data_IF_996454225854
#
_entry.id   IF_996454225854
#
_cell.length_a   1.000
_cell.length_b   1.000
_cell.length_c   1.000
_cell.angle_alpha   90.00
_cell.angle_beta   90.00
_cell.angle_gamma   90.00
#
_symmetry.space_group_name_H-M   'P 1'
#
loop_
_entity.id
_entity.type
_entity.pdbx_description
1 polymer ?
#
# COMPACT_ATOMS: atom_id res chain seq x y z
N UNK A 1 -7.24 26.93 -1.50
CA UNK A 1 -7.16 26.73 -0.37
C UNK A 1 -6.83 25.39 0.33
N UNK A 2 -7.84 24.67 0.50
CA UNK A 2 -8.44 23.49 1.04
C UNK A 2 -8.09 22.49 0.03
N UNK A 3 -8.08 22.39 -1.13
CA UNK A 3 -7.52 21.28 -1.91
C UNK A 3 -6.29 20.73 -1.51
N UNK A 4 -5.69 21.86 -1.35
CA UNK A 4 -3.90 21.83 -1.43
C UNK A 4 -3.57 21.38 0.28
N UNK A 5 -4.61 21.48 1.09
CA UNK A 5 -4.41 21.25 2.54
C UNK A 5 -4.41 19.73 2.36
N UNK A 6 -5.91 18.95 1.93
CA UNK A 6 -5.82 17.61 1.52
C UNK A 6 -4.79 16.76 0.86
N UNK A 7 -4.27 17.28 0.22
CA UNK A 7 -3.12 16.48 -0.40
C UNK A 7 -2.47 16.81 0.13
N UNK A 8 -1.74 17.47 0.86
CA UNK A 8 0.00 17.46 1.90
C UNK A 8 -0.70 16.75 3.11
N UNK A 9 -1.69 16.77 3.66
CA UNK A 9 -2.15 15.53 4.58
C UNK A 9 -2.32 14.19 3.90
N UNK A 10 -2.74 14.24 3.08
CA UNK A 10 -2.55 12.31 2.29
C UNK A 10 -1.21 12.00 1.75
N UNK A 11 -0.49 12.82 1.28
CA UNK A 11 0.96 12.39 1.09
C UNK A 11 1.88 12.31 2.17
N UNK A 12 1.57 13.77 3.29
CA UNK A 12 2.32 12.80 4.90
C UNK A 12 1.91 11.87 5.20
N UNK A 13 0.71 11.08 5.58
CA UNK A 13 -0.12 9.86 5.73
C UNK A 13 0.57 8.55 5.04
N UNK A 14 0.76 8.54 3.73
CA UNK A 14 1.71 7.75 3.14
C UNK A 14 2.78 7.80 3.39
N UNK A 15 3.66 8.34 2.96
CA UNK A 15 4.74 8.30 3.24
C UNK A 15 5.47 7.74 5.10
N UNK A 16 4.58 8.16 5.95
CA UNK A 16 4.54 7.73 6.94
C UNK A 16 4.05 6.11 6.82
N UNK A 17 3.28 5.38 6.30
CA UNK A 17 2.87 4.11 6.75
C UNK A 17 3.71 3.45 5.77
N UNK A 18 4.50 3.88 4.46
CA UNK A 18 5.79 3.37 4.00
C UNK A 18 7.01 3.35 5.25
N UNK A 19 7.18 4.36 5.64
CA UNK A 19 8.08 4.38 6.56
C UNK A 19 7.96 3.24 7.47
N UNK A 20 7.15 3.21 8.51
CA UNK A 20 6.66 2.42 9.54
C UNK A 20 6.98 0.34 9.08
N UNK A 21 6.31 0.38 7.50
CA UNK A 21 6.09 -0.61 7.08
C UNK A 21 8.03 -0.96 6.77
N UNK A 22 8.62 -0.14 6.32
CA UNK A 22 9.72 -0.99 6.05
C UNK A 22 10.58 -0.82 7.38
N UNK A 23 10.57 -0.24 8.25
CA UNK A 23 11.14 -0.66 9.45
C UNK A 23 10.69 -1.78 9.91
N UNK A 24 9.07 -2.15 9.86
CA UNK A 24 8.58 -3.64 10.45
C UNK A 24 9.49 -4.94 9.59
N UNK A 25 9.84 -4.31 8.17
CA UNK A 25 9.91 -5.58 7.35
C UNK A 25 11.96 -5.74 7.49
N UNK A 26 12.66 -5.03 8.08
CA UNK A 26 13.69 -4.87 7.85
C UNK A 26 14.04 -6.20 9.09
N UNK A 27 13.30 -6.05 10.05
CA UNK A 27 13.39 -6.74 11.03
C UNK A 27 13.64 -8.91 10.31
N UNK A 28 14.53 -9.69 10.46
CA UNK A 28 15.13 -10.60 9.54
C UNK A 28 13.39 -11.68 9.66
N UNK A 29 13.31 -11.80 11.15
CA UNK A 29 12.21 -13.03 11.36
C UNK A 29 10.97 -12.52 10.97
N UNK A 30 10.62 -11.01 10.62
CA UNK A 30 9.13 -11.16 10.43
C UNK A 30 9.52 -10.86 8.49
N UNK A 31 10.94 -10.51 8.33
CA UNK A 31 11.02 -10.96 6.43
C UNK A 31 10.82 -11.99 6.48
N UNK A 32 11.15 -12.88 6.73
CA UNK A 32 11.13 -14.14 6.39
C UNK A 32 10.15 -15.13 7.02
N UNK A 33 9.07 -14.89 7.64
CA UNK A 33 8.30 -14.90 8.12
C UNK A 33 7.11 -14.72 7.02
N UNK A 34 7.49 -12.88 6.49
CA UNK A 34 6.57 -12.86 5.45
C UNK A 34 6.74 -13.67 4.18
N UNK A 35 8.04 -14.17 3.75
CA UNK A 35 8.28 -14.71 2.50
C UNK A 35 7.93 -15.95 2.95
N UNK A 36 7.92 -16.85 3.80
CA UNK A 36 7.28 -18.53 4.09
C UNK A 36 5.77 -18.39 3.88
N UNK A 37 5.30 -17.28 4.27
CA UNK A 37 3.38 -17.18 4.24
C UNK A 37 3.30 -16.90 2.92
N UNK A 38 4.27 -16.23 2.18
CA UNK A 38 3.32 -15.55 0.51
C UNK A 38 4.29 -16.37 -0.56
N UNK A 39 5.41 -16.77 -0.34
CA UNK A 39 5.99 -17.34 -1.39
C UNK A 39 6.06 -19.14 -0.86
N UNK A 40 6.00 -19.52 0.15
CA UNK A 40 6.20 -20.79 0.20
C UNK A 40 5.45 -21.68 1.12
N UNK A 41 4.43 -20.49 1.12
CA UNK A 41 3.00 -21.32 1.65
C UNK A 41 2.55 -21.67 2.64
N UNK A 42 2.99 -20.94 3.87
CA UNK A 42 3.19 -20.86 5.33
C UNK A 42 4.24 -22.13 5.74
N UNK A 43 5.17 -22.75 4.68
CA UNK A 43 6.16 -24.00 4.95
C UNK A 43 7.30 -23.16 5.22
N UNK A 44 8.05 -23.18 6.50
CA UNK A 44 9.41 -22.95 7.21
C UNK A 44 10.37 -22.68 6.73
N UNK A 45 10.39 -22.53 5.21
CA UNK A 45 11.74 -22.69 4.38
C UNK A 45 12.95 -21.72 5.06
N UNK A 46 12.50 -19.85 5.15
CA UNK A 46 13.69 -19.56 5.03
C UNK A 46 13.70 -19.37 6.67
N UNK A 47 14.46 -19.35 7.10
CA UNK A 47 15.07 -18.59 8.75
C UNK A 47 15.67 -17.44 8.86
N UNK A 48 15.59 -16.82 10.11
CA UNK A 48 15.97 -15.20 9.93
C UNK A 48 17.74 -15.28 10.11
N UNK A 49 18.04 -16.22 10.76
CA UNK A 49 19.74 -16.31 10.74
C UNK A 49 20.63 -16.43 9.05
N UNK A 50 19.88 -17.05 7.95
CA UNK A 50 19.75 -17.00 6.97
C UNK A 50 19.49 -15.90 5.72
N UNK A 51 19.10 -14.74 6.54
CA UNK A 51 18.65 -13.35 5.72
C UNK A 51 19.95 -12.69 5.92
N UNK A 52 20.13 -12.04 5.40
CA UNK A 52 21.44 -10.86 5.39
C UNK A 52 20.55 -9.41 4.95
N UNK A 53 20.53 -8.29 5.15
CA UNK A 53 20.28 -6.87 5.00
C UNK A 53 21.10 -6.27 3.75
N UNK A 54 20.65 -6.17 2.00
CA UNK A 54 21.46 -5.45 1.37
C UNK A 54 21.02 -4.04 1.36
N UNK A 55 22.09 -3.27 0.62
CA UNK A 55 21.77 -1.87 0.46
C UNK A 55 20.62 -1.85 -0.56
N UNK A 56 19.46 -0.90 -0.28
CA UNK A 56 18.65 -0.71 -0.91
C UNK A 56 18.32 0.58 -1.85
N UNK A 57 19.65 0.97 -1.92
CA UNK A 57 19.86 1.83 -3.05
C UNK A 57 20.30 1.26 -4.25
N UNK A 58 20.62 1.50 -5.34
CA UNK A 58 21.76 0.83 -6.56
C UNK A 58 21.29 2.04 -7.77
N UNK A 59 22.45 2.27 -8.24
CA UNK A 59 22.55 3.44 -9.32
C UNK A 59 23.66 2.87 -10.46
N UNK A 60 23.10 3.01 -11.85
CA UNK A 60 24.02 2.88 -13.27
C UNK A 60 23.91 4.22 -13.20
N UNK A 61 25.54 4.16 -14.02
CA UNK A 61 25.62 5.92 -14.46
C UNK A 61 25.46 5.25 -16.40
N UNK A 62 24.72 5.64 -17.28
CA UNK A 62 24.64 5.92 -18.47
C UNK A 62 25.16 6.93 -18.81
N UNK A 63 26.16 6.94 -20.17
CA UNK A 63 26.65 7.61 -20.80
C UNK A 63 25.58 7.98 -21.88
N UNK A 64 24.68 8.86 -22.34
CA UNK A 64 24.10 9.32 -23.46
C UNK A 64 24.79 9.67 -24.70
N UNK A 65 24.30 9.11 -25.70
CA UNK A 65 24.63 9.77 -26.96
C UNK A 65 26.00 11.02 -26.88
N UNK A 66 24.85 11.89 -26.20
CA UNK A 66 25.89 13.53 -26.21
C UNK A 66 26.74 13.06 -25.35
N UNK A 67 27.29 12.16 -24.62
CA UNK A 67 28.20 11.88 -23.79
C UNK A 67 27.92 12.55 -22.70
N UNK A 68 26.76 12.87 -22.04
CA UNK A 68 26.46 13.02 -20.95
C UNK A 68 25.93 12.36 -19.79
N UNK A 69 26.69 11.96 -18.52
CA UNK A 69 25.93 10.95 -17.60
C UNK A 69 24.88 11.04 -16.81
N UNK A 70 24.22 10.32 -17.06
CA UNK A 70 22.69 10.09 -16.41
C UNK A 70 22.85 8.84 -15.15
N UNK A 71 22.69 8.89 -13.96
CA UNK A 71 22.57 8.28 -12.92
C UNK A 71 21.17 7.60 -13.09
N UNK A 72 20.76 6.20 -13.32
CA UNK A 72 19.30 5.72 -12.98
C UNK A 72 19.64 5.36 -11.81
N UNK A 73 18.92 5.47 -10.60
CA UNK A 73 18.71 4.77 -9.51
C UNK A 73 17.75 4.43 -8.96
N UNK A 74 17.90 3.23 -7.93
CA UNK A 74 16.92 2.38 -7.52
C UNK A 74 16.98 2.73 -6.29
N UNK A 75 15.81 2.71 -5.66
CA UNK A 75 15.50 2.77 -4.22
C UNK A 75 14.51 1.82 -4.08
N UNK A 76 14.60 0.79 -3.51
CA UNK A 76 14.02 -0.29 -2.75
C UNK A 76 13.08 0.06 -0.98
N UNK A 77 12.28 -0.70 -0.49
CA UNK A 77 11.84 -0.36 0.29
C UNK A 77 12.75 -1.23 1.22
N UNK A 78 12.76 -2.41 0.93
CA UNK A 78 13.84 -3.95 1.59
C UNK A 78 14.17 -4.19 1.19
N UNK A 79 15.59 -4.86 0.81
CA UNK A 79 16.59 -5.93 0.13
C UNK A 79 17.33 -7.42 0.69
N UNK A 80 17.13 -8.12 1.09
CA UNK A 80 17.82 -9.03 1.21
C UNK A 80 17.98 -10.10 0.76
N UNK A 81 19.59 -10.37 0.87
CA UNK A 81 19.82 -11.78 0.05
C UNK A 81 19.37 -12.72 1.18
N UNK A 82 18.77 -13.35 0.23
CA UNK A 82 18.21 -15.23 1.49
C UNK A 82 19.21 -16.49 0.48
N UNK A 83 19.50 -16.82 1.73
CA UNK A 83 20.09 -18.51 1.27
C UNK A 83 19.58 -19.89 1.86
N UNK A 84 19.37 -20.59 0.74
CA UNK A 84 18.17 -21.35 0.25
C UNK A 84 18.73 -22.62 0.07
N UNK A 85 19.64 -23.27 0.81
CA UNK A 85 20.62 -24.45 1.10
C UNK A 85 21.97 -24.21 0.52
N UNK A 86 21.69 -24.53 -1.03
CA UNK A 86 23.02 -24.21 -1.90
C UNK A 86 23.29 -22.72 -2.54
N UNK A 87 21.65 -22.41 -2.55
CA UNK A 87 21.59 -21.38 -3.60
C UNK A 87 21.52 -19.76 -2.64
N UNK A 88 21.96 -18.69 -3.35
CA UNK A 88 21.18 -17.73 -3.01
C UNK A 88 20.25 -16.93 -3.81
N UNK A 89 19.47 -16.02 -3.34
CA UNK A 89 18.56 -15.19 -3.98
C UNK A 89 18.34 -13.76 -3.05
N UNK A 90 18.49 -13.03 -4.07
CA UNK A 90 18.20 -11.73 -4.07
C UNK A 90 16.49 -11.34 -3.72
N UNK A 91 15.71 -10.75 -2.96
CA UNK A 91 14.36 -10.71 -2.18
C UNK A 91 14.09 -9.38 -2.06
N UNK A 92 13.32 -8.64 -2.61
CA UNK A 92 12.88 -7.49 -2.37
C UNK A 92 11.58 -7.16 -2.16
N UNK A 93 11.06 -6.53 -1.29
CA UNK A 93 9.80 -5.62 -1.08
C UNK A 93 9.36 -4.47 -1.93
N UNK A 94 8.56 -4.39 -2.23
CA UNK A 94 7.98 -2.88 -2.82
C UNK A 94 6.69 -2.95 -2.04
N UNK A 95 6.84 -1.32 -0.87
CA UNK A 95 5.59 -1.14 -0.09
C UNK A 95 4.88 -0.34 -1.21
N UNK A 96 3.16 -0.85 -0.85
CA UNK A 96 2.47 0.30 -1.96
C UNK A 96 1.60 0.69 -1.04
N UNK A 97 0.79 1.98 -0.47
CA UNK A 97 -0.20 2.73 -0.05
C UNK A 97 -1.11 2.88 -0.93
N UNK A 98 -0.98 2.91 -2.41
CA UNK A 98 -2.03 3.08 -3.40
C UNK A 98 -1.48 2.68 -4.67
N UNK A 99 -2.47 2.35 -5.25
CA UNK A 99 -2.28 1.31 -6.99
C UNK A 99 -1.59 1.98 -7.80
N UNK A 100 -0.50 1.01 -7.83
CA UNK A 100 0.76 1.82 -8.91
C UNK A 100 0.17 1.48 -10.28
N UNK A 101 0.17 2.17 -10.95
CA UNK A 101 -0.23 1.01 -12.90
C UNK A 101 0.89 0.79 -13.66
N UNK A 102 1.54 1.20 -13.27
CA UNK A 102 3.38 1.27 -13.51
C UNK A 102 4.01 0.28 -13.56
N UNK A 103 3.70 -0.83 -12.03
CA UNK A 103 4.38 -1.22 -11.47
C UNK A 103 5.12 -2.57 -12.18
N UNK A 104 4.65 -3.56 -12.93
CA UNK A 104 5.07 -3.92 -13.84
C UNK A 104 6.39 -3.63 -14.64
N UNK A 105 6.30 -2.51 -15.16
CA UNK A 105 7.44 -1.99 -15.50
C UNK A 105 8.68 -1.40 -14.42
N UNK A 106 8.12 -0.82 -13.65
CA UNK A 106 9.16 -0.34 -12.24
C UNK A 106 9.43 -1.49 -11.38
N UNK A 107 9.19 -2.53 -11.16
CA UNK A 107 9.23 -3.85 -10.84
C UNK A 107 10.89 -4.23 -12.12
N UNK A 108 10.45 -4.60 -12.98
CA UNK A 108 11.43 -5.16 -14.10
C UNK A 108 12.45 -4.47 -14.27
N UNK A 109 12.36 -2.90 -14.29
CA UNK A 109 13.38 -1.98 -14.19
C UNK A 109 14.87 -1.95 -12.93
N UNK A 110 13.71 -2.60 -11.85
CA UNK A 110 14.69 -2.34 -10.79
C UNK A 110 15.35 -3.92 -10.35
N UNK A 111 14.72 -5.07 -11.12
CA UNK A 111 15.50 -6.19 -11.09
C UNK A 111 16.22 -6.14 -12.54
N UNK A 112 16.22 -5.52 -13.47
CA UNK A 112 17.22 -5.69 -14.37
C UNK A 112 18.77 -4.86 -13.95
N UNK A 113 18.15 -3.70 -13.50
CA UNK A 113 19.32 -2.77 -12.60
C UNK A 113 20.14 -3.79 -11.46
N UNK A 114 19.60 -4.87 -10.65
CA UNK A 114 20.18 -5.94 -9.93
C UNK A 114 21.18 -6.47 -10.48
N UNK A 115 20.53 -7.32 -11.67
CA UNK A 115 21.10 -8.14 -12.82
C UNK A 115 22.54 -7.49 -13.79
N UNK A 116 22.15 -6.41 -13.78
CA UNK A 116 22.89 -5.70 -14.65
C UNK A 116 24.68 -5.14 -13.06
N UNK A 117 24.14 -4.99 -11.81
CA UNK A 117 25.01 -4.87 -10.64
C UNK A 117 25.82 -5.94 -10.83
N UNK A 118 25.01 -7.00 -10.31
CA UNK A 118 25.75 -8.89 -10.79
C UNK A 118 26.60 -9.00 -11.73
N UNK A 119 26.29 -8.37 -13.09
CA UNK A 119 27.65 -8.84 -14.21
C UNK A 119 28.81 -7.96 -13.75
N UNK A 120 28.09 -6.71 -13.56
CA UNK A 120 29.55 -5.62 -12.79
C UNK A 120 30.33 -6.18 -11.82
N UNK A 121 29.89 -6.74 -10.95
CA UNK A 121 30.64 -7.73 -9.96
C UNK A 121 31.33 -8.83 -10.39
N UNK A 122 30.70 -9.53 -11.41
CA UNK A 122 31.54 -10.33 -12.17
C UNK A 122 32.55 -10.18 -12.78
N UNK A 123 32.58 -9.08 -13.75
CA UNK A 123 33.33 -8.51 -14.63
C UNK A 123 34.87 -7.98 -13.65
N UNK A 124 34.00 -7.41 -12.29
CA UNK A 124 35.48 -6.70 -11.30
C UNK A 124 35.95 -8.05 -10.64
N UNK A 125 35.30 -9.26 -10.27
CA UNK A 125 36.14 -10.43 -9.93
C UNK A 125 36.92 -11.00 -11.15
N UNK A 126 36.69 -10.91 -12.35
CA UNK A 126 37.40 -11.63 -13.50
C UNK A 126 38.80 -11.09 -14.09
N UNK A 127 38.75 -9.73 -13.25
CA UNK A 127 39.24 -8.15 -13.59
C UNK A 127 40.47 -8.78 -12.47
N UNK A 128 40.13 -8.56 -11.21
CA UNK A 128 40.97 -8.71 -9.81
C UNK A 128 41.79 -9.83 -10.16
N UNK A 129 41.23 -11.05 -10.66
CA UNK A 129 41.95 -12.16 -10.35
C UNK A 129 42.66 -12.72 -11.61
N UNK A 130 42.43 -11.64 -12.40
CA UNK A 130 43.34 -11.39 -13.40
C UNK A 130 43.45 -12.59 -14.84
N UNK A 131 41.77 -12.78 -15.02
CA UNK A 131 41.60 -13.50 -15.79
C UNK A 131 41.77 -12.90 -17.23
N UNK A 132 41.85 -13.83 -18.33
CA UNK A 132 42.30 -13.69 -19.61
C UNK A 132 41.34 -14.22 -20.43
N UNK A 133 40.20 -12.96 -20.17
CA UNK A 133 38.59 -13.16 -20.87
C UNK A 133 39.33 -13.06 -22.60
N UNK A 134 38.81 -13.95 -23.15
CA UNK A 134 38.92 -14.19 -24.87
C UNK A 134 37.67 -14.46 -25.85
N UNK A 135 37.26 -13.67 -26.62
CA UNK A 135 36.44 -14.36 -27.80
C UNK A 135 35.29 -13.36 -27.46
N UNK A 136 34.29 -14.30 -27.37
CA UNK A 136 32.82 -14.01 -26.42
C UNK A 136 32.89 -13.73 -24.91
N UNK A 137 33.98 -14.40 -24.19
CA UNK A 137 33.73 -13.86 -22.94
C UNK A 137 34.09 -12.34 -22.60
N UNK A 138 35.52 -12.15 -23.38
CA UNK A 138 35.71 -10.44 -23.33
C UNK A 138 34.91 -9.41 -24.12
N UNK A 139 33.82 -9.88 -24.70
CA UNK A 139 33.02 -9.44 -25.18
C UNK A 139 32.07 -9.09 -24.26
N UNK A 140 31.33 -9.72 -23.85
CA UNK A 140 30.63 -9.93 -22.77
C UNK A 140 31.12 -9.70 -21.29
N UNK A 141 31.86 -9.93 -20.81
CA UNK A 141 32.71 -9.59 -19.55
C UNK A 141 32.07 -10.99 -18.66
N UNK A 142 31.37 -12.02 -19.17
CA UNK A 142 30.68 -13.26 -18.20
C UNK A 142 31.05 -14.34 -19.44
N UNK A 143 31.59 -15.36 -18.35
CA UNK A 143 31.95 -16.49 -19.00
C UNK A 143 30.62 -17.53 -18.68
N UNK A 144 30.86 -18.85 -19.45
CA UNK A 144 30.25 -19.71 -19.31
C UNK A 144 29.82 -20.32 -17.77
N UNK A 145 30.41 -20.33 -17.29
CA UNK A 145 30.98 -20.84 -15.60
C UNK A 145 29.98 -19.84 -14.95
N UNK A 146 30.40 -18.13 -14.93
CA UNK A 146 29.38 -17.54 -14.06
C UNK A 146 28.01 -18.08 -14.37
N UNK A 147 27.16 -17.39 -13.25
CA UNK A 147 25.69 -17.90 -12.81
C UNK A 147 25.56 -16.29 -12.07
N UNK A 148 24.49 -15.53 -12.55
CA UNK A 148 23.54 -14.86 -11.72
C UNK A 148 22.64 -15.70 -10.28
N UNK A 149 22.68 -14.55 -9.08
CA UNK A 149 21.85 -14.68 -8.14
C UNK A 149 20.48 -14.02 -8.65
N UNK A 150 19.07 -15.52 -8.77
CA UNK A 150 18.10 -15.28 -8.75
C UNK A 150 17.48 -13.71 -7.66
N UNK A 151 16.72 -12.94 -8.55
CA UNK A 151 16.23 -11.51 -7.99
C UNK A 151 14.84 -11.91 -7.74
N UNK A 152 13.89 -12.10 -6.62
CA UNK A 152 12.41 -11.66 -6.22
C UNK A 152 12.14 -10.71 -5.92
N UNK A 153 11.22 -10.36 -6.40
CA UNK A 153 10.51 -8.97 -6.19
C UNK A 153 8.73 -9.27 -5.90
N UNK A 154 8.90 -8.78 -4.63
CA UNK A 154 7.46 -8.78 -3.67
C UNK A 154 6.75 -7.29 -3.58
N UNK A 155 5.31 -7.11 -4.28
CA UNK A 155 4.86 -5.94 -4.31
C UNK A 155 3.69 -5.90 -3.14
N UNK A 156 3.90 -5.50 -1.64
CA UNK A 156 3.01 -5.66 -0.59
C UNK A 156 1.97 -4.41 -0.83
N UNK A 157 0.92 -4.81 -0.78
CA UNK A 157 -0.37 -3.73 -0.80
C UNK A 157 -0.98 -3.47 0.03
N UNK A 158 -1.10 -2.90 0.86
CA UNK A 158 -1.91 -2.52 2.11
C UNK A 158 -2.77 -0.88 1.95
N UNK A 159 -2.99 -0.77 0.16
CA UNK A 159 -4.20 0.40 0.52
C UNK A 159 -5.43 0.16 0.83
N UNK A 160 -6.16 1.65 0.58
CA UNK A 160 -7.81 1.03 1.06
C UNK A 160 -8.80 0.75 0.01
N UNK A 161 -8.29 0.75 -1.17
CA UNK A 161 -9.12 0.14 -2.32
C UNK A 161 -8.44 -0.68 -2.73
N UNK A 162 -9.50 -2.20 -3.69
CA UNK A 162 -8.92 -3.19 -4.27
C UNK A 162 -7.68 -2.76 -5.58
N UNK A 163 -7.01 -3.79 -5.44
CA UNK A 163 -5.81 -3.24 -6.55
C UNK A 163 -6.42 -3.44 -7.83
N UNK A 164 -6.55 -2.12 -8.55
CA UNK A 164 -7.13 -2.51 -9.90
C UNK A 164 -6.26 -2.37 -10.95
N UNK A 165 -5.00 -1.97 -10.84
CA UNK A 165 -3.71 -2.56 -11.61
C UNK A 165 -3.20 -3.52 -12.45
N UNK A 166 -2.72 -3.18 -13.36
CA UNK A 166 -2.01 -4.33 -14.31
C UNK A 166 -1.25 -4.87 -13.23
N UNK A 167 -1.50 -6.30 -13.27
CA UNK A 167 -0.06 -7.18 -12.65
C UNK A 167 0.69 -7.41 -13.60
N UNK A 168 0.53 -7.35 -15.05
CA UNK A 168 1.75 -7.56 -15.98
C UNK A 168 2.31 -6.73 -17.09
N UNK A 169 3.21 -6.98 -17.66
CA UNK A 169 3.02 -6.03 -19.03
C UNK A 169 2.21 -6.47 -20.10
N UNK A 170 1.72 -7.88 -20.22
CA UNK A 170 0.51 -8.35 -21.06
C UNK A 170 -0.69 -7.53 -20.71
N UNK A 171 -0.89 -7.02 -19.54
CA UNK A 171 -1.91 -6.73 -19.05
C UNK A 171 -1.79 -4.96 -19.46
N UNK A 172 -0.89 -4.32 -19.03
CA UNK A 172 -0.45 -3.03 -19.69
C UNK A 172 -0.06 -2.77 -21.15
N UNK A 173 -0.21 -4.02 -21.69
CA UNK A 173 -0.07 -3.97 -23.12
C UNK A 173 -1.49 -3.87 -23.96
N UNK A 174 -2.41 -4.36 -23.25
CA UNK A 174 -3.63 -4.44 -23.70
C UNK A 174 -3.77 -5.45 -24.79
N UNK A 175 -3.10 -6.84 -24.67
CA UNK A 175 -2.61 -7.39 -25.50
C UNK A 175 -4.20 -8.27 -25.78
N UNK A 176 -5.05 -8.35 -26.99
CA UNK A 176 -6.31 -8.80 -27.68
C UNK A 176 -5.92 -10.28 -27.49
N UNK A 177 -6.34 -10.72 -26.68
CA UNK A 177 -6.77 -12.52 -26.68
C UNK A 177 -7.24 -13.28 -27.41
N UNK A 178 -8.74 -12.59 -28.12
CA UNK A 178 -9.66 -12.84 -29.21
C UNK A 178 -8.79 -12.24 -30.75
N UNK A 179 -7.68 -12.15 -30.58
CA UNK A 179 -6.92 -12.21 -31.99
C UNK A 179 -6.06 -13.20 -31.90
N UNK A 180 -6.33 -14.05 -33.03
CA UNK A 180 -5.92 -15.44 -33.80
C UNK A 180 -4.56 -15.61 -33.87
N UNK A 181 -3.58 -14.58 -34.05
CA UNK A 181 -2.30 -14.73 -34.08
C UNK A 181 -1.53 -14.28 -32.75
N UNK A 182 -1.97 -13.90 -31.18
CA UNK A 182 -1.79 -13.30 -30.28
C UNK A 182 -0.81 -14.85 -29.59
N UNK A 183 -1.15 -15.77 -29.59
CA UNK A 183 -0.43 -17.15 -29.25
C UNK A 183 0.94 -16.61 -29.58
N UNK A 184 1.02 -16.09 -31.12
CA UNK A 184 2.53 -16.12 -31.78
C UNK A 184 3.07 -14.88 -31.20
N UNK A 185 2.66 -13.66 -31.46
CA UNK A 185 3.44 -12.52 -30.53
C UNK A 185 3.57 -12.74 -29.33
N UNK A 186 2.92 -13.99 -28.41
CA UNK A 186 3.29 -13.66 -26.85
C UNK A 186 4.85 -14.52 -26.86
N UNK A 187 4.45 -15.35 -28.18
CA UNK A 187 6.03 -16.20 -28.14
C UNK A 187 7.25 -15.21 -28.16
N UNK A 188 7.14 -14.01 -28.94
CA UNK A 188 8.28 -13.33 -28.76
C UNK A 188 8.37 -12.01 -27.94
N UNK A 189 7.12 -11.99 -27.40
CA UNK A 189 7.52 -10.83 -26.17
C UNK A 189 7.62 -11.50 -24.95
N UNK A 190 8.39 -11.12 -23.95
CA UNK A 190 8.46 -11.25 -22.29
C UNK A 190 6.96 -11.01 -21.97
N UNK A 191 6.67 -11.94 -20.88
CA UNK A 191 5.54 -11.26 -19.95
C UNK A 191 6.46 -11.09 -18.57
N UNK A 192 6.35 -10.12 -17.69
CA UNK A 192 6.81 -9.32 -16.59
C UNK A 192 5.78 -9.34 -15.37
N UNK A 193 5.51 -10.27 -14.99
CA UNK A 193 4.53 -10.30 -13.81
C UNK A 193 5.26 -9.80 -12.26
N UNK A 194 4.30 -8.72 -11.92
CA UNK A 194 4.65 -8.48 -10.08
C UNK A 194 4.00 -9.65 -9.36
N UNK A 195 4.60 -9.86 -8.36
CA UNK A 195 4.58 -11.11 -7.16
C UNK A 195 3.27 -10.06 -6.32
N UNK A 196 2.29 -9.75 -6.56
CA UNK A 196 1.59 -8.48 -5.94
C UNK A 196 0.83 -9.14 -4.84
N UNK A 197 0.84 -8.98 -2.94
CA UNK A 197 0.24 -9.28 -1.64
C UNK A 197 0.04 -8.35 -1.60
N UNK A 198 -1.55 -8.51 -1.61
CA UNK A 198 -2.58 -7.97 -0.79
C UNK A 198 -3.13 -8.21 0.49
N UNK A 199 -2.93 -7.38 1.73
CA UNK A 199 -2.70 -7.76 3.12
C UNK A 199 -4.03 -8.05 3.28
N UNK A 200 -4.93 -7.14 2.77
CA UNK A 200 -6.65 -7.64 2.65
C UNK A 200 -7.22 -9.29 2.58
N UNK A 201 -6.47 -9.73 1.26
CA UNK A 201 -6.33 -10.87 1.19
C UNK A 201 -6.52 -12.09 3.07
N UNK A 202 -6.99 -11.97 3.86
CA UNK A 202 -7.13 -12.48 5.05
C UNK A 202 -7.06 -13.55 5.63
N UNK A 203 -7.49 -14.46 4.18
CA UNK A 203 -6.91 -16.16 4.13
C UNK A 203 -5.67 -16.40 4.56
N UNK A 204 -4.79 -15.76 4.98
CA UNK A 204 -3.24 -16.43 5.62
C UNK A 204 -3.24 -15.68 6.68
N UNK A 205 -3.64 -14.93 7.52
CA UNK A 205 -3.44 -14.49 9.15
C UNK A 205 -2.78 -15.65 9.42
N UNK A 206 -3.22 -16.62 9.73
CA UNK A 206 -3.12 -17.64 10.72
C UNK A 206 -1.90 -18.55 10.35
N UNK A 207 -1.23 -18.43 9.10
CA UNK A 207 0.25 -18.72 8.93
C UNK A 207 1.70 -18.04 9.30
N UNK A 208 1.23 -17.27 9.61
CA UNK A 208 2.44 -15.73 10.24
C UNK A 208 2.56 -16.25 11.62
N UNK A 209 3.98 -16.22 11.88
CA UNK A 209 4.48 -16.94 13.39
C UNK A 209 4.86 -15.56 14.04
N UNK A 210 4.94 -14.35 13.30
CA UNK A 210 5.57 -13.31 13.68
C UNK A 210 4.63 -12.27 14.35
N UNK A 211 4.90 -11.19 14.70
CA UNK A 211 3.58 -10.00 14.85
C UNK A 211 3.27 -9.15 13.36
N UNK A 212 3.33 -9.63 12.35
CA UNK A 212 2.99 -9.51 11.34
C UNK A 212 1.37 -10.39 11.12
N UNK A 213 1.06 -11.62 12.09
CA UNK A 213 0.25 -11.89 12.05
C UNK A 213 -1.00 -10.54 12.62
N UNK A 214 -0.63 -10.00 13.76
CA UNK A 214 -1.53 -8.83 14.36
C UNK A 214 -1.41 -7.62 13.19
N UNK A 215 -0.38 -7.15 13.47
CA UNK A 215 -0.31 -6.08 12.43
C UNK A 215 -1.43 -6.12 11.25
N UNK A 216 -1.35 -6.97 10.30
CA UNK A 216 -1.83 -7.53 8.96
C UNK A 216 -3.27 -7.90 9.05
N UNK A 217 -4.00 -8.52 10.18
CA UNK A 217 -4.97 -8.55 11.09
C UNK A 217 -5.80 -7.44 11.45
N UNK A 218 -5.08 -6.34 12.60
CA UNK A 218 -5.68 -5.30 12.33
C UNK A 218 -5.92 -4.44 11.27
N UNK A 219 -4.50 -4.50 10.11
CA UNK A 219 -5.40 -3.64 8.78
C UNK A 219 -6.57 -3.96 8.01
N UNK A 220 -6.54 -5.74 7.92
CA UNK A 220 -7.60 -6.65 7.12
C UNK A 220 -8.69 -5.83 7.89
N UNK A 221 -8.95 -5.86 9.49
CA UNK A 221 -10.52 -5.14 9.40
C UNK A 221 -10.68 -4.16 10.12
N UNK A 222 -9.64 -3.44 9.95
CA UNK A 222 -9.60 -2.19 10.36
C UNK A 222 -11.02 -1.06 9.77
N UNK A 223 -11.88 -1.83 8.75
CA UNK A 223 -12.95 -1.06 7.63
C UNK A 223 -14.19 -1.96 8.87
N UNK A 224 -14.11 -2.85 9.38
CA UNK A 224 -15.07 -3.69 9.73
C UNK A 224 -14.91 -3.50 10.88
N UNK A 225 -15.54 -2.41 11.68
CA UNK A 225 -16.14 -2.63 13.36
C UNK A 225 -16.02 -3.45 14.26
N UNK A 226 -16.97 -4.58 13.76
CA UNK A 226 -17.01 -5.69 14.32
C UNK A 226 -16.54 -6.95 14.44
N UNK A 227 -15.49 -7.08 12.97
CA UNK A 227 -14.60 -7.84 12.98
C UNK A 227 -13.50 -7.22 13.65
N UNK A 228 -13.04 -6.17 13.73
CA UNK A 228 -12.02 -5.66 14.34
C UNK A 228 -12.31 -5.86 15.88
N UNK A 229 -13.65 -5.53 16.69
CA UNK A 229 -13.67 -5.63 17.62
C UNK A 229 -13.70 -7.32 17.79
N UNK A 230 -13.91 -8.26 17.41
CA UNK A 230 -13.68 -9.41 17.51
C UNK A 230 -12.36 -10.39 17.32
N UNK A 231 -11.50 -9.46 16.21
CA UNK A 231 -10.18 -10.08 16.35
C UNK A 231 -9.43 -10.10 17.87
N UNK A 232 -9.41 -8.66 18.21
CA UNK A 232 -8.80 -8.01 19.01
C UNK A 232 -9.23 -8.62 20.10
N UNK A 233 -10.65 -9.05 20.38
CA UNK A 233 -11.08 -9.36 21.96
C UNK A 233 -10.49 -10.91 22.02
N UNK A 234 -10.02 -11.69 20.60
CA UNK A 234 -9.84 -13.05 20.63
C UNK A 234 -7.99 -13.22 21.10
N UNK A 235 -7.59 -11.95 20.06
CA UNK A 235 -5.84 -11.98 20.27
C UNK A 235 -5.66 -11.18 21.05
N UNK A 236 -6.03 -10.84 22.05
CA UNK A 236 -5.92 -9.80 23.12
C UNK A 236 -4.30 -9.25 23.47
N UNK A 237 -4.11 -10.58 24.16
CA UNK A 237 -2.74 -10.82 24.73
C UNK A 237 -1.52 -10.80 23.87
N UNK A 238 -2.04 -11.11 22.79
CA UNK A 238 -0.93 -11.06 21.18
C UNK A 238 -0.33 -9.71 21.03
N UNK A 239 -1.72 -9.00 20.56
CA UNK A 239 -1.49 -7.79 20.18
C UNK A 239 -1.01 -6.81 21.50
N UNK A 240 -1.01 -7.14 22.91
CA UNK A 240 -0.76 -6.19 23.37
C UNK A 240 0.94 -6.99 24.25
N UNK A 241 1.69 -7.86 23.64
CA UNK A 241 2.83 -8.43 23.57
C UNK A 241 3.30 -7.89 22.66
N UNK A 242 2.76 -7.38 21.37
CA UNK A 242 3.62 -7.03 20.18
C UNK A 242 4.96 -5.69 20.82
N UNK A 243 6.19 -5.84 19.58
CA UNK A 243 7.07 -4.99 20.37
C UNK A 243 6.54 -3.47 19.98
N UNK A 244 7.29 -2.79 20.54
CA UNK A 244 6.80 -1.02 19.64
C UNK A 244 6.97 -0.87 18.31
N UNK A 245 7.67 -1.51 17.38
CA UNK A 245 7.34 -0.99 15.97
C UNK A 245 6.71 -1.44 15.66
N UNK A 246 5.90 -2.83 16.04
CA UNK A 246 4.89 -3.74 15.25
C UNK A 246 3.60 -2.73 16.18
N UNK A 247 3.38 -1.87 17.20
CA UNK A 247 2.17 -1.28 17.60
C UNK A 247 2.40 0.13 16.48
N UNK A 248 3.41 0.73 16.61
CA UNK A 248 3.54 1.65 15.98
C UNK A 248 3.38 1.92 14.08
N UNK A 249 3.37 0.51 13.27
CA UNK A 249 3.16 0.12 12.53
C UNK A 249 2.27 -0.01 12.23
N UNK A 250 1.17 -0.86 12.86
CA UNK A 250 -0.33 -1.27 13.08
C UNK A 250 -0.79 0.27 13.35
N UNK A 251 -0.51 1.44 13.71
CA UNK A 251 -1.49 2.46 14.01
C UNK A 251 -0.82 3.65 13.05
N UNK A 252 0.10 2.95 12.18
CA UNK A 252 0.72 3.91 11.21
C UNK A 252 -0.14 4.07 9.70
N UNK A 253 -0.79 2.30 9.62
CA UNK A 253 -1.21 1.30 8.52
C UNK A 253 -2.83 1.79 8.77
N UNK A 254 -3.17 1.65 10.26
CA UNK A 254 -4.39 2.03 10.28
C UNK A 254 -5.09 3.67 10.28
N UNK A 255 -3.92 4.38 10.30
CA UNK A 255 -4.10 5.89 10.18
C UNK A 255 -4.79 6.19 11.53
N UNK A 256 -3.79 6.20 12.73
CA UNK A 256 -4.55 6.90 14.05
C UNK A 256 -3.04 7.02 14.41
N UNK A 257 -3.18 8.13 14.05
CA UNK A 257 -1.76 9.60 14.07
C UNK A 257 -1.91 9.97 15.65
N UNK A 258 -2.94 10.12 16.72
CA UNK A 258 -2.55 11.06 17.88
C UNK A 258 -2.09 9.59 18.51
N UNK A 259 -2.19 8.34 18.43
CA UNK A 259 -2.27 7.34 19.27
C UNK A 259 -0.40 6.64 18.87
N UNK A 260 -0.61 6.52 17.45
CA UNK A 260 0.64 6.65 17.59
C UNK A 260 1.82 7.38 17.77
N UNK A 261 1.11 8.78 18.16
CA UNK A 261 2.32 9.51 18.65
C UNK A 261 2.64 9.90 20.00
N UNK A 262 1.67 9.17 21.20
CA UNK A 262 1.59 8.59 22.04
C UNK A 262 2.87 7.47 22.47
N UNK A 263 2.44 6.18 21.55
CA UNK A 263 4.07 5.43 21.40
C UNK A 263 4.96 5.99 21.38
N UNK A 264 5.20 7.13 20.25
CA UNK A 264 6.60 7.32 20.08
C UNK A 264 6.99 8.05 21.40
N UNK A 265 5.66 9.42 22.34
CA UNK A 265 6.66 9.62 23.50
C UNK A 265 6.61 8.87 24.68
N UNK A 266 6.01 7.52 24.93
CA UNK A 266 6.18 6.47 25.42
C UNK A 266 7.77 6.61 25.73
N UNK A 267 8.00 6.16 26.97
CA UNK A 267 9.78 5.95 27.32
C UNK A 267 9.20 4.33 27.93
N UNK A 268 8.17 3.71 27.96
CA UNK A 268 8.16 2.45 28.24
C UNK A 268 7.07 1.40 27.74
N UNK A 269 8.11 0.15 27.25
CA UNK A 269 6.90 -0.23 26.22
C UNK A 269 5.75 -0.94 26.93
N UNK A 270 5.67 -1.01 28.14
CA UNK A 270 4.55 -1.80 29.01
C UNK A 270 2.93 -0.71 29.25
N UNK A 271 3.67 0.65 28.87
CA UNK A 271 2.62 1.40 28.72
C UNK A 271 1.46 1.57 28.30
N UNK A 272 1.58 0.74 26.99
CA UNK A 272 0.21 1.02 26.08
C UNK A 272 -0.71 0.25 25.52
N UNK A 273 -1.71 -0.90 26.15
CA UNK A 273 -2.69 -0.99 26.01
C UNK A 273 -3.05 -1.07 24.34
N UNK A 274 -2.87 -1.79 23.85
CA UNK A 274 -3.25 -1.59 22.06
C UNK A 274 -4.76 -1.57 22.01
N UNK A 275 -5.23 -2.61 22.96
CA UNK A 275 -6.74 -3.41 22.56
C UNK A 275 -7.45 -2.22 23.12
N UNK A 276 -7.11 -1.55 24.05
CA UNK A 276 -7.80 -0.29 25.01
C UNK A 276 -8.20 0.67 24.17
N UNK A 277 -6.46 0.95 23.04
CA UNK A 277 -6.49 1.98 21.94
C UNK A 277 -7.38 2.14 20.95
N UNK A 278 -7.42 0.49 20.40
CA UNK A 278 -8.50 0.04 19.36
C UNK A 278 -10.14 0.12 20.06
N UNK A 279 -10.26 -0.23 21.41
CA UNK A 279 -11.61 -0.10 21.67
C UNK A 279 -11.91 1.28 22.11
N UNK A 280 -11.55 2.12 22.31
CA UNK A 280 -11.56 3.86 21.95
C UNK A 280 -11.68 4.15 20.77
N UNK A 281 -10.91 3.30 19.38
CA UNK A 281 -11.19 4.28 17.93
C UNK A 281 -12.74 3.39 17.84
N UNK A 282 -12.81 2.43 18.27
CA UNK A 282 -13.82 1.96 17.71
C UNK A 282 -15.18 2.59 18.25
N UNK A 283 -15.14 3.13 19.92
CA UNK A 283 -16.00 4.12 20.53
C UNK A 283 -16.46 5.48 19.79
N UNK A 284 -14.67 6.25 19.55
CA UNK A 284 -15.06 7.51 18.85
C UNK A 284 -15.60 7.50 17.50
N UNK A 285 -14.99 5.99 16.71
CA UNK A 285 -15.97 6.09 15.04
C UNK A 285 -17.56 5.68 15.65
N UNK A 286 -18.22 5.46 16.83
CA UNK A 286 -19.71 4.99 17.04
C UNK A 286 -19.60 6.79 17.18
N UNK A 287 -19.46 7.22 18.01
CA UNK A 287 -20.29 8.70 18.37
C UNK A 287 -20.32 9.97 17.23
N UNK A 288 -18.76 9.29 16.63
CA UNK A 288 -18.88 10.44 15.36
C UNK A 288 -19.85 9.62 14.04
N UNK A 289 -20.38 8.55 14.14
CA UNK A 289 -21.43 7.92 13.22
C UNK A 289 -22.48 8.30 13.44
N UNK A 290 -23.19 8.17 15.27
CA UNK A 290 -24.51 9.14 15.61
C UNK A 290 -24.18 10.54 15.24
N UNK A 291 -23.09 11.16 15.63
CA UNK A 291 -23.58 12.93 15.34
C UNK A 291 -23.56 13.02 13.72
N UNK A 292 -22.78 12.48 13.09
CA UNK A 292 -23.01 12.28 11.49
C UNK A 292 -24.33 11.79 10.78
N UNK A 293 -25.13 11.22 11.73
CA UNK A 293 -26.20 10.91 11.49
C UNK A 293 -27.63 11.56 11.96
N UNK A 294 -27.20 12.38 13.38
CA UNK A 294 -28.12 13.52 13.40
C UNK A 294 -27.78 14.80 12.83
N UNK A 295 -26.75 14.83 11.83
CA UNK A 295 -26.72 15.90 11.30
C UNK A 295 -27.14 15.92 10.05
N UNK A 296 -26.90 14.64 9.72
CA UNK A 296 -27.64 14.19 7.67
C UNK A 296 -29.18 13.95 8.19
N UNK A 297 -29.45 13.75 9.36
CA UNK A 297 -31.11 13.87 9.90
C UNK A 297 -31.28 15.19 9.67
N UNK A 298 -31.14 16.19 10.75
CA UNK A 298 -31.24 17.70 10.54
C UNK A 298 -31.59 18.06 9.27
N UNK A 299 -30.21 17.92 8.70
CA UNK A 299 -30.20 18.33 6.90
C UNK A 299 -31.35 17.75 6.34
N UNK A 300 -31.90 17.03 6.12
CA UNK A 300 -32.70 16.15 5.27
C UNK A 300 -33.80 16.82 6.11
N UNK A 301 -34.05 16.89 7.24
CA UNK A 301 -35.31 17.44 7.93
C UNK A 301 -35.85 19.01 7.48
N UNK A 302 -34.72 19.74 7.60
CA UNK A 302 -34.27 21.12 6.76
C UNK A 302 -34.96 21.02 4.94
N UNK A 303 -34.60 20.42 4.16
CA UNK A 303 -34.41 20.13 3.14
C UNK A 303 -36.16 19.85 2.29
N UNK A 304 -36.46 18.75 3.48
CA UNK A 304 -37.98 18.80 3.64
C UNK A 304 -38.90 19.64 3.63
N UNK A 305 -38.63 20.26 4.68
CA UNK A 305 -39.57 21.64 5.35
C UNK A 305 -39.68 22.83 4.09
N UNK A 306 -37.96 22.99 3.15
CA UNK A 306 -38.12 23.96 2.39
C UNK A 306 -38.95 23.56 0.98
N UNK A 307 -38.80 21.93 0.55
CA UNK A 307 -39.79 21.05 -0.45
C UNK A 307 -41.05 21.51 -0.08
N UNK A 308 -41.47 21.13 0.71
CA UNK A 308 -43.07 21.55 1.17
C UNK A 308 -43.63 22.84 0.85
N UNK A 309 -42.65 23.91 1.32
CA UNK A 309 -42.86 25.58 0.92
C UNK A 309 -42.91 25.31 -0.24
N UNK A 310 -41.58 25.30 -0.97
CA UNK A 310 -41.77 25.43 -1.95
C UNK A 310 -42.74 25.38 -3.03
N UNK A 311 -43.10 23.79 -2.84
CA UNK A 311 -44.69 23.34 -3.75
C UNK A 311 -45.71 24.36 -3.60
N UNK A 312 -45.79 25.43 -2.17
CA UNK A 312 -46.90 26.20 -2.35
C UNK A 312 -46.36 27.75 -3.08
N UNK A 313 -45.05 27.31 -3.69
CA UNK A 313 -44.99 28.44 -4.48
C UNK A 313 -44.61 29.50 -3.84
N UNK A 314 -44.32 29.67 -2.26
CA UNK A 314 -43.18 30.60 -1.42
C UNK A 314 -41.98 31.26 -2.66
N UNK A 315 -41.11 32.32 -2.09
CA UNK A 315 -40.04 32.46 -2.50
C UNK A 315 -39.03 31.81 -1.68
N UNK A 316 -37.97 31.89 -1.97
CA UNK A 316 -36.90 31.60 -0.92
C UNK A 316 -36.63 32.48 -0.20
N UNK A 317 -36.83 33.99 -0.23
CA UNK A 317 -37.14 34.84 0.84
C UNK A 317 -38.17 34.39 2.36
N UNK A 318 -39.26 34.12 1.37
CA UNK A 318 -40.44 33.98 2.32
C UNK A 318 -40.06 32.71 3.05
N UNK A 319 -39.47 31.83 2.81
CA UNK A 319 -38.87 30.36 2.81
C UNK A 319 -37.86 30.69 3.96
N UNK A 320 -37.19 31.26 3.83
CA UNK A 320 -36.10 31.63 4.72
C UNK A 320 -36.39 32.21 5.77
N UNK A 321 -37.21 33.36 5.78
CA UNK A 321 -37.69 33.73 6.73
C UNK A 321 -38.63 33.03 7.56
N UNK A 322 -39.58 31.76 7.38
CA UNK A 322 -40.30 30.59 7.91
C UNK A 322 -39.56 30.31 8.73
N UNK A 323 -38.50 29.44 7.85
CA UNK A 323 -37.82 28.39 8.58
C UNK A 323 -36.75 29.06 9.24
N UNK A 324 -36.39 30.21 9.40
CA UNK A 324 -35.43 31.04 10.11
C UNK A 324 -34.09 30.46 9.83
N UNK A 325 -34.00 30.08 8.19
CA UNK A 325 -32.76 29.70 7.38
C UNK A 325 -32.51 30.53 6.82
N UNK A 326 -30.85 30.68 6.10
CA UNK A 326 -30.06 31.75 5.54
C UNK A 326 -30.98 31.62 3.90
N UNK A 327 -30.95 32.31 3.30
CA UNK A 327 -31.89 32.77 2.16
C UNK A 327 -31.04 31.98 1.00
N UNK A 328 -29.38 32.07 0.65
CA UNK A 328 -28.42 31.85 0.11
C UNK A 328 -28.43 30.29 0.41
N UNK A 329 -29.02 29.54 1.51
CA UNK A 329 -28.86 28.03 1.59
C UNK A 329 -30.38 27.47 0.90
N UNK A 330 -31.27 28.26 0.98
CA UNK A 330 -32.78 27.90 0.47
C UNK A 330 -32.90 27.89 -0.98
N UNK A 331 -31.94 29.54 -1.44
CA UNK A 331 -31.64 29.19 -2.90
C UNK A 331 -31.03 27.82 -3.63
N UNK A 332 -30.13 27.89 -2.57
CA UNK A 332 -29.15 26.95 -3.48
C UNK A 332 -29.80 25.28 -3.40
N UNK A 333 -30.55 24.66 -2.03
CA UNK A 333 -31.49 23.97 -1.83
C UNK A 333 -32.69 23.94 -3.26
N UNK A 334 -33.55 24.99 -3.46
CA UNK A 334 -34.16 25.35 -5.11
C UNK A 334 -33.87 24.94 -6.10
N UNK A 335 -32.39 25.35 -6.27
CA UNK A 335 -32.00 25.08 -7.28
C UNK A 335 -31.27 23.89 -7.98
N UNK A 336 -30.98 22.72 -6.38
CA UNK A 336 -30.90 21.34 -6.52
C UNK A 336 -32.18 20.99 -6.58
N UNK A 337 -33.62 21.31 -6.45
CA UNK A 337 -34.91 20.57 -6.34
C UNK A 337 -34.81 20.55 -8.13
N UNK A 338 -34.60 21.91 -8.66
CA UNK A 338 -34.82 22.37 -10.37
C UNK A 338 -33.83 21.00 -11.46
N UNK A 339 -32.89 20.99 -10.61
CA UNK A 339 -31.67 20.13 -11.37
C UNK A 339 -32.28 19.17 -11.58
N UNK A 340 -32.74 18.26 -10.16
CA UNK A 340 -32.76 17.03 -10.21
C UNK A 340 -34.81 17.11 -9.81
N UNK A 341 -35.62 17.18 -10.37
CA UNK A 341 -36.88 17.41 -10.11
C UNK A 341 -37.40 15.89 -9.07
N UNK A 342 -36.98 14.99 -9.73
CA UNK A 342 -37.27 13.46 -9.15
C UNK A 342 -36.57 13.19 -7.95
N UNK A 343 -35.61 13.80 -7.20
CA UNK A 343 -34.17 13.66 -6.47
C UNK A 343 -35.05 13.90 -5.29
N UNK A 344 -34.75 12.63 -4.28
CA UNK A 344 -35.01 12.20 -2.84
C UNK A 344 -34.33 13.46 -1.93
N UNK A 345 -34.92 13.89 -0.80
CA UNK A 345 -34.65 14.16 0.22
C UNK A 345 -33.03 13.79 0.88
N UNK A 346 -32.66 12.77 0.75
CA UNK A 346 -31.12 12.28 0.77
C UNK A 346 -30.00 12.40 -0.51
N UNK A 347 -30.77 12.30 -1.67
CA UNK A 347 -29.60 12.80 -2.58
C UNK A 347 -29.66 14.35 -2.65
N UNK A 348 -30.64 15.06 -2.35
CA UNK A 348 -30.54 16.64 -2.51
C UNK A 348 -29.52 16.91 -1.50
N UNK A 349 -29.80 16.17 -0.57
CA UNK A 349 -28.77 16.17 0.72
C UNK A 349 -27.10 16.15 0.73
N UNK A 350 -27.01 14.85 -0.43
CA UNK A 350 -25.56 14.72 -0.78
C UNK A 350 -24.74 15.69 -1.47
N UNK A 351 -25.68 16.83 -2.25
CA UNK A 351 -25.27 17.68 -3.14
C UNK A 351 -24.96 18.58 -2.40
N UNK A 352 -25.17 19.12 -0.97
CA UNK A 352 -25.23 20.64 0.02
C UNK A 352 -23.65 20.33 0.40
#
# INVERSE_FOLDING_TARGET
MIRKKLNYEGVIKVAEQDYYMKILLEDRARFADFINVNVFHGKQVLAADKLSLLPNEAGIVVVDADGVKRTIQRRRDVVMKAEFGAYFCVVASENQGKVHYGMAVREMMYDALDYTEQIRKIEEKHRAEGDKLEGADFLSHVTKADRLIPVVTLTLYYGNEAWDGPKSLYEMMGIDEEWEETALVKKCLPDYKINLIDIREGEKLDQYKTSLQHVFGLVNYNKNKQKLYEYTRVHREEINRMDRESKAAALALIGEQKRLQKILESKREEEMDMCQAIDELIADGEVRGEVRGILMGMEKTKINFIRKQYKKQLSSSQIANILDLDERYVEKVIKLFKQYPAGSDDEIAGYL
#
